data_IF_186497575260
#
_entry.id   IF_186497575260
#
_cell.length_a   1.000
_cell.length_b   1.000
_cell.length_c   1.000
_cell.angle_alpha   90.00
_cell.angle_beta   90.00
_cell.angle_gamma   90.00
#
_symmetry.space_group_name_H-M   'P 1'
#
loop_
_entity.id
_entity.type
_entity.pdbx_description
1 polymer ?
#
# COMPACT_ATOMS: atom_id res chain seq x y z
N UNK A 1 -107.28 -38.22 -25.73
CA UNK A 1 -105.68 -38.53 -25.53
C UNK A 1 -105.10 -37.43 -25.52
N UNK A 2 -105.13 -36.48 -26.53
CA UNK A 2 -104.00 -35.54 -27.10
C UNK A 2 -103.93 -34.29 -25.74
N UNK A 3 -104.92 -34.07 -25.33
CA UNK A 3 -104.48 -33.14 -24.19
C UNK A 3 -103.87 -33.59 -22.80
N UNK A 4 -103.49 -34.69 -22.95
CA UNK A 4 -102.77 -35.24 -21.81
C UNK A 4 -101.26 -35.18 -22.10
N UNK A 5 -101.47 -35.09 -23.28
CA UNK A 5 -99.95 -35.51 -24.24
C UNK A 5 -99.22 -34.25 -23.88
N UNK A 6 -100.03 -33.45 -24.69
CA UNK A 6 -99.94 -31.94 -24.14
C UNK A 6 -99.32 -31.50 -22.97
N UNK A 7 -99.97 -31.73 -21.60
CA UNK A 7 -99.77 -31.43 -20.75
C UNK A 7 -97.72 -31.77 -19.98
N UNK A 8 -98.06 -32.96 -20.23
CA UNK A 8 -96.78 -33.59 -20.04
C UNK A 8 -95.41 -33.41 -20.95
N UNK A 9 -95.50 -32.71 -22.38
CA UNK A 9 -94.70 -32.07 -22.76
C UNK A 9 -94.63 -30.54 -22.79
N UNK A 10 -95.72 -29.60 -22.18
CA UNK A 10 -95.30 -28.35 -21.20
C UNK A 10 -94.53 -28.54 -20.33
N UNK A 11 -94.79 -29.42 -19.39
CA UNK A 11 -94.36 -29.71 -18.09
C UNK A 11 -93.11 -30.29 -18.39
N UNK A 12 -92.37 -30.99 -19.00
CA UNK A 12 -90.64 -31.46 -19.56
C UNK A 12 -90.02 -30.33 -20.27
N UNK A 13 -90.66 -29.07 -21.10
CA UNK A 13 -90.00 -27.87 -21.40
C UNK A 13 -90.22 -26.77 -20.34
N UNK A 14 -90.73 -26.79 -19.11
CA UNK A 14 -90.79 -25.70 -17.95
C UNK A 14 -89.81 -27.08 -17.18
N UNK A 15 -89.50 -28.04 -16.92
CA UNK A 15 -88.65 -28.85 -16.40
C UNK A 15 -87.11 -28.64 -16.57
N UNK A 16 -86.81 -28.81 -18.34
CA UNK A 16 -85.76 -27.94 -18.66
C UNK A 16 -85.39 -26.19 -18.46
N UNK A 17 -86.41 -25.64 -18.50
CA UNK A 17 -86.14 -24.34 -18.66
C UNK A 17 -85.47 -24.08 -16.87
N UNK A 18 -86.34 -24.73 -15.95
CA UNK A 18 -86.11 -24.37 -14.87
C UNK A 18 -84.76 -25.02 -14.25
N UNK A 19 -84.15 -26.16 -14.88
CA UNK A 19 -83.15 -26.71 -14.61
C UNK A 19 -82.06 -26.18 -15.13
N UNK A 20 -82.32 -25.45 -16.41
CA UNK A 20 -81.10 -24.51 -17.45
C UNK A 20 -80.91 -22.99 -16.28
N UNK A 21 -82.00 -22.76 -16.27
CA UNK A 21 -82.40 -21.52 -15.32
C UNK A 21 -81.10 -21.56 -13.82
N UNK A 22 -81.40 -22.63 -13.48
CA UNK A 22 -80.58 -22.87 -12.07
C UNK A 22 -79.20 -23.31 -12.24
N UNK A 23 -79.07 -24.22 -13.22
CA UNK A 23 -77.49 -24.37 -14.15
C UNK A 23 -76.75 -23.08 -14.11
N UNK A 24 -77.36 -22.04 -14.89
CA UNK A 24 -77.32 -20.76 -15.07
C UNK A 24 -76.71 -19.71 -13.77
N UNK A 25 -77.61 -20.02 -12.90
CA UNK A 25 -77.58 -19.08 -11.55
C UNK A 25 -76.33 -19.41 -10.79
N UNK A 26 -76.41 -20.96 -10.58
CA UNK A 26 -75.25 -21.47 -9.94
C UNK A 26 -74.03 -21.45 -10.78
N UNK A 27 -73.92 -21.18 -11.97
CA UNK A 27 -72.82 -20.98 -12.75
C UNK A 27 -72.45 -19.25 -12.20
N UNK A 28 -73.55 -18.74 -12.60
CA UNK A 28 -73.44 -17.07 -12.26
C UNK A 28 -72.30 -16.81 -11.08
N UNK A 29 -73.30 -17.68 -9.90
CA UNK A 29 -73.24 -17.55 -8.24
C UNK A 29 -71.82 -17.71 -8.16
N UNK A 30 -71.09 -18.84 -8.41
CA UNK A 30 -69.51 -19.11 -8.32
C UNK A 30 -68.94 -18.50 -8.61
N UNK A 31 -68.89 -17.71 -10.50
CA UNK A 31 -68.40 -16.66 -10.67
C UNK A 31 -68.26 -15.02 -9.71
N UNK A 32 -69.38 -14.47 -9.27
CA UNK A 32 -69.46 -13.46 -8.43
C UNK A 32 -68.92 -13.84 -7.45
N UNK A 33 -68.73 -14.91 -6.74
CA UNK A 33 -68.44 -15.25 -5.52
C UNK A 33 -66.86 -15.06 -4.71
N UNK A 34 -66.04 -14.37 -6.13
CA UNK A 34 -64.76 -14.42 -5.45
C UNK A 34 -64.24 -12.88 -4.74
N UNK A 35 -63.91 -13.03 -3.64
CA UNK A 35 -63.98 -12.23 -2.74
C UNK A 35 -62.55 -11.56 -2.87
N UNK A 36 -62.48 -10.42 -3.82
CA UNK A 36 -61.16 -9.85 -4.26
C UNK A 36 -60.65 -8.79 -3.19
N UNK A 37 -59.53 -8.79 -2.77
CA UNK A 37 -58.76 -8.01 -1.62
C UNK A 37 -57.91 -6.83 -3.02
N UNK A 38 -57.50 -5.48 -2.51
CA UNK A 38 -56.52 -4.46 -3.19
C UNK A 38 -55.15 -4.84 -1.99
N UNK A 39 -54.11 -5.05 -2.81
CA UNK A 39 -52.24 -5.62 -2.45
C UNK A 39 -52.27 -4.11 -1.84
N UNK A 40 -51.78 -4.23 -0.12
CA UNK A 40 -51.08 -2.79 0.63
C UNK A 40 -49.99 -2.58 -0.28
N UNK A 41 -49.56 -1.18 0.09
CA UNK A 41 -47.79 -0.99 -0.01
C UNK A 41 -47.61 -1.86 1.26
N UNK A 42 -46.54 -2.69 0.94
CA UNK A 42 -46.01 -3.15 2.04
C UNK A 42 -44.21 -2.95 1.62
N UNK A 43 -43.56 -1.89 0.74
CA UNK A 43 -42.64 -1.68 0.55
C UNK A 43 -42.12 -0.57 1.81
N UNK A 44 -40.88 -1.04 2.41
CA UNK A 44 -40.19 -0.25 3.68
C UNK A 44 -40.93 -0.78 4.80
N UNK A 45 -41.97 -1.56 4.93
CA UNK A 45 -42.72 -2.08 6.48
C UNK A 45 -41.98 -3.53 7.14
N UNK A 46 -42.11 -3.62 7.94
CA UNK A 46 -41.53 -4.80 9.09
C UNK A 46 -42.51 -6.14 8.77
N UNK A 47 -41.27 -7.44 8.33
CA UNK A 47 -41.82 -8.43 8.33
C UNK A 47 -43.13 -8.83 8.95
N UNK A 48 -42.86 -8.69 10.69
CA UNK A 48 -44.05 -8.83 11.91
C UNK A 48 -45.57 -7.68 11.18
N UNK A 49 -45.11 -6.66 11.07
CA UNK A 49 -46.34 -5.88 10.68
C UNK A 49 -47.17 -6.22 9.23
N UNK A 50 -45.89 -6.78 8.18
CA UNK A 50 -47.27 -7.15 7.43
C UNK A 50 -47.11 -8.87 7.01
N UNK A 51 -47.19 -9.43 7.91
CA UNK A 51 -48.07 -10.91 7.98
C UNK A 51 -49.30 -10.43 8.85
N UNK A 52 -49.70 -9.97 10.20
CA UNK A 52 -50.53 -9.20 10.22
C UNK A 52 -51.47 -8.58 9.32
N UNK A 53 -50.79 -7.61 8.25
CA UNK A 53 -51.59 -6.98 7.90
C UNK A 53 -52.03 -8.26 6.33
N UNK A 54 -51.11 -8.95 6.24
CA UNK A 54 -52.00 -9.69 4.76
C UNK A 54 -52.83 -11.06 5.26
N UNK A 55 -52.41 -11.33 6.72
CA UNK A 55 -53.47 -12.58 7.10
C UNK A 55 -54.44 -11.92 7.84
N UNK A 56 -54.98 -10.71 8.02
CA UNK A 56 -56.73 -9.67 7.96
C UNK A 56 -57.02 -9.85 6.52
N UNK A 57 -56.19 -9.47 6.09
CA UNK A 57 -56.83 -9.87 4.42
C UNK A 57 -56.90 -10.82 3.79
N UNK A 58 -57.07 -12.08 3.89
CA UNK A 58 -56.85 -13.39 3.41
C UNK A 58 -55.68 -13.61 2.86
N UNK A 59 -54.79 -12.94 3.02
CA UNK A 59 -53.70 -13.42 1.60
C UNK A 59 -52.83 -13.96 2.22
N UNK A 60 -52.16 -14.89 1.21
CA UNK A 60 -50.70 -15.76 1.65
C UNK A 60 -49.06 -15.23 1.23
N UNK A 61 -48.61 -14.99 2.05
CA UNK A 61 -46.93 -14.63 2.19
C UNK A 61 -46.01 -15.21 1.76
N UNK A 62 -45.36 -15.57 0.79
CA UNK A 62 -44.26 -16.20 0.04
C UNK A 62 -43.14 -15.00 0.01
N UNK A 63 -41.84 -15.42 1.10
CA UNK A 63 -40.81 -15.13 1.13
C UNK A 63 -39.57 -14.94 0.28
N UNK A 64 -39.31 -14.33 -0.60
CA UNK A 64 -38.17 -14.47 -1.99
C UNK A 64 -36.47 -15.03 -1.09
N UNK A 65 -35.93 -15.45 -1.66
CA UNK A 65 -34.32 -15.48 -1.19
C UNK A 65 -33.92 -13.36 -0.78
N UNK A 66 -33.61 -13.20 0.25
CA UNK A 66 -33.37 -11.50 1.05
C UNK A 66 -32.26 -11.49 0.24
N UNK A 67 -32.42 -9.55 -0.28
CA UNK A 67 -31.08 -8.92 -0.59
C UNK A 67 -30.49 -7.96 -0.32
N UNK A 68 -29.40 -7.47 -0.21
CA UNK A 68 -29.04 -6.44 0.26
C UNK A 68 -29.43 -4.72 -0.09
N UNK A 69 -29.36 -3.77 0.58
CA UNK A 69 -30.02 -3.36 0.40
C UNK A 69 -29.37 -1.83 1.34
N UNK A 70 -28.84 -0.57 1.03
CA UNK A 70 -28.26 0.61 1.51
C UNK A 70 -29.42 1.30 1.84
N UNK A 71 -30.51 1.40 1.75
CA UNK A 71 -31.70 2.33 1.79
C UNK A 71 -32.92 1.83 2.64
N UNK A 72 -32.92 0.43 2.75
CA UNK A 72 -33.77 -0.81 3.40
C UNK A 72 -33.34 -1.05 4.66
N UNK A 73 -33.84 -1.28 6.02
CA UNK A 73 -33.36 -1.58 7.18
C UNK A 73 -33.54 -3.14 7.14
N UNK A 74 -32.49 -3.80 7.43
CA UNK A 74 -32.32 -5.83 7.57
C UNK A 74 -34.33 -5.79 8.65
N UNK A 75 -34.61 -6.75 7.56
CA UNK A 75 -35.69 -7.69 8.26
C UNK A 75 -37.12 -7.22 7.58
N UNK A 76 -37.13 -5.55 6.26
CA UNK A 76 -38.11 -4.91 6.07
C UNK A 76 -38.54 -5.23 4.35
N UNK A 77 -39.39 -4.85 3.92
CA UNK A 77 -39.86 -5.79 2.73
C UNK A 77 -38.84 -4.68 1.25
N UNK A 78 -37.88 -5.20 0.63
CA UNK A 78 -37.23 -4.38 -0.18
C UNK A 78 -38.08 -4.23 -1.43
N UNK A 79 -38.69 -5.58 -1.79
CA UNK A 79 -39.77 -5.57 -3.03
C UNK A 79 -40.98 -6.61 -3.24
N UNK A 80 -42.06 -6.00 -3.49
CA UNK A 80 -43.31 -6.99 -3.30
C UNK A 80 -43.79 -7.14 -5.03
N UNK A 81 -44.38 -7.95 -4.74
CA UNK A 81 -45.41 -8.68 -6.28
C UNK A 81 -46.48 -9.47 -5.79
N UNK A 82 -47.65 -9.26 -6.04
CA UNK A 82 -47.73 -7.70 -6.82
C UNK A 82 -47.85 -6.57 -6.25
N UNK A 83 -47.80 -5.45 -7.64
CA UNK A 83 -47.79 -4.25 -6.72
C UNK A 83 -48.76 -3.58 -6.12
N UNK A 84 -48.50 -2.49 -5.36
CA UNK A 84 -49.51 -1.72 -4.52
C UNK A 84 -50.79 -1.74 -5.37
N UNK A 85 -52.07 -1.80 -4.97
CA UNK A 85 -52.98 -1.06 -5.26
C UNK A 85 -53.08 -2.69 -6.71
N UNK A 86 -52.74 -3.39 -6.49
CA UNK A 86 -53.27 -4.53 -7.69
C UNK A 86 -54.65 -5.42 -6.88
N UNK A 87 -55.74 -5.42 -7.35
CA UNK A 87 -56.75 -6.58 -7.05
C UNK A 87 -56.50 -8.14 -7.38
N UNK A 88 -56.39 -8.65 -5.79
CA UNK A 88 -56.39 -10.45 -5.92
C UNK A 88 -57.52 -11.24 -5.41
N UNK A 89 -57.47 -12.14 -6.10
CA UNK A 89 -58.54 -13.06 -4.92
C UNK A 89 -58.10 -13.31 -3.85
N UNK A 90 -58.51 -13.59 -2.28
CA UNK A 90 -58.62 -13.94 -1.23
C UNK A 90 -57.69 -15.31 -1.76
N UNK A 91 -56.36 -15.95 -0.57
CA UNK A 91 -55.90 -16.35 -0.55
C UNK A 91 -54.97 -16.81 -1.74
N UNK A 92 -54.60 -16.00 -2.07
CA UNK A 92 -53.65 -15.30 -3.05
C UNK A 92 -51.99 -14.85 -2.59
N UNK A 93 -51.15 -15.25 -3.64
CA UNK A 93 -49.61 -15.46 -2.57
C UNK A 93 -49.93 -13.59 -2.81
N UNK A 94 -49.02 -13.32 -1.95
CA UNK A 94 -48.08 -11.67 -2.30
C UNK A 94 -46.60 -12.46 -1.68
N UNK A 95 -45.96 -12.03 -2.99
CA UNK A 95 -44.35 -12.34 -3.04
C UNK A 95 -43.57 -11.51 -2.18
N UNK A 96 -42.81 -11.16 -1.53
CA UNK A 96 -42.03 -10.47 -0.83
C UNK A 96 -40.59 -10.72 -1.21
N UNK A 97 -39.41 -9.34 -1.15
CA UNK A 97 -38.22 -9.61 -0.71
C UNK A 97 -37.98 -9.34 0.39
N UNK A 98 -37.26 -9.68 1.16
CA UNK A 98 -36.93 -9.01 2.51
C UNK A 98 -35.28 -8.32 2.63
N UNK A 99 -35.05 -6.92 2.92
CA UNK A 99 -33.79 -6.36 2.92
C UNK A 99 -33.07 -7.10 4.03
N UNK A 100 -31.41 -7.87 3.53
CA UNK A 100 -30.41 -7.93 4.56
C UNK A 100 -29.61 -6.82 5.40
N UNK A 101 -30.27 -5.20 4.77
CA UNK A 101 -29.31 -4.51 4.89
C UNK A 101 -28.58 -3.97 4.18
N UNK A 102 -27.55 -3.05 4.52
CA UNK A 102 -26.28 -2.65 3.68
C UNK A 102 -25.31 -3.89 3.74
N UNK A 103 -24.69 -4.26 2.73
CA UNK A 103 -23.38 -5.10 2.39
C UNK A 103 -22.49 -4.48 3.73
N UNK A 104 -21.77 -5.27 4.62
CA UNK A 104 -21.12 -4.83 5.45
C UNK A 104 -19.77 -5.97 5.23
N UNK A 105 -18.53 -5.14 5.11
CA UNK A 105 -17.49 -5.70 4.74
C UNK A 105 -16.61 -4.97 5.72
N UNK A 106 -15.19 -6.00 5.95
CA UNK A 106 -13.99 -5.52 6.95
C UNK A 106 -13.35 -4.21 5.74
N UNK A 107 -12.92 -3.75 7.29
CA UNK A 107 -11.57 -2.24 6.81
C UNK A 107 -10.50 -3.27 6.49
N UNK A 108 -9.99 -2.90 4.75
CA UNK A 108 -8.65 -3.65 4.55
C UNK A 108 -7.41 -3.13 5.02
N UNK A 109 -6.33 -3.57 5.72
CA UNK A 109 -5.03 -3.47 6.29
C UNK A 109 -4.05 -2.44 4.98
N UNK A 110 -3.96 -1.00 5.20
CA UNK A 110 -3.26 -0.22 4.09
C UNK A 110 -2.08 0.38 4.64
N UNK A 111 -1.73 0.32 6.03
CA UNK A 111 -0.81 0.44 6.41
C UNK A 111 0.48 -0.22 5.86
N UNK A 112 1.73 0.86 5.31
CA UNK A 112 2.98 0.32 5.17
C UNK A 112 2.94 0.45 3.46
N UNK A 113 1.73 0.21 2.66
CA UNK A 113 1.44 0.02 1.79
C UNK A 113 1.67 1.62 0.45
N UNK A 114 1.93 1.43 -0.38
CA UNK A 114 2.07 2.75 -1.22
C UNK A 114 0.74 2.78 -1.68
N UNK A 115 0.53 4.29 -1.82
CA UNK A 115 -0.87 5.03 -2.14
C UNK A 115 -1.72 4.10 -3.13
N UNK A 116 -0.65 3.93 -4.32
CA UNK A 116 -0.99 3.39 -5.53
C UNK A 116 -1.57 2.03 -5.54
N UNK A 117 -1.12 1.35 -4.22
CA UNK A 117 -1.60 0.03 -4.43
C UNK A 117 -2.43 0.05 -3.34
N UNK A 118 -2.90 0.85 -2.26
CA UNK A 118 -3.80 0.92 -1.50
C UNK A 118 -5.58 2.00 -2.67
N UNK A 119 -5.08 2.51 -3.52
CA UNK A 119 -6.40 2.57 -4.35
C UNK A 119 -6.63 1.79 -5.01
N UNK A 120 -6.06 0.49 -5.66
CA UNK A 120 -6.47 -0.20 -6.28
C UNK A 120 -7.17 -1.55 -5.29
N UNK A 121 -6.77 -1.75 -3.71
CA UNK A 121 -7.29 -2.44 -2.91
C UNK A 121 -8.56 -2.10 -2.47
N UNK A 122 -9.04 -0.31 -2.49
CA UNK A 122 -9.80 0.05 -1.53
C UNK A 122 -11.16 0.23 -3.25
N UNK A 123 -10.50 0.22 -4.07
CA UNK A 123 -11.72 0.16 -5.16
C UNK A 123 -11.89 -1.00 -5.83
N UNK A 124 -11.12 -1.95 -5.42
CA UNK A 124 -11.59 -3.64 -5.75
C UNK A 124 -12.55 -3.82 -4.68
N UNK A 125 -12.68 -3.52 -3.36
CA UNK A 125 -13.30 -4.13 -1.88
C UNK A 125 -14.95 -2.68 -2.06
N UNK A 126 -14.75 -1.78 -3.29
CA UNK A 126 -16.08 -1.10 -3.67
C UNK A 126 -16.18 0.33 -2.38
N UNK A 127 -14.75 0.40 -1.91
CA UNK A 127 -14.53 1.85 -1.26
C UNK A 127 -13.98 2.77 -1.84
N UNK A 128 -14.92 4.11 -1.19
CA UNK A 128 -14.03 5.47 -1.72
C UNK A 128 -12.95 5.63 -1.06
N UNK A 129 -12.57 6.15 -1.22
CA UNK A 129 -10.79 7.76 -0.55
C UNK A 129 -11.11 8.74 0.04
N UNK A 130 -11.45 8.72 1.10
CA UNK A 130 -11.59 10.28 1.55
C UNK A 130 -10.98 11.09 1.41
N UNK A 131 -10.31 11.73 2.62
CA UNK A 131 -9.26 13.18 2.87
C UNK A 131 -7.23 11.95 2.91
N UNK A 132 -7.04 12.55 1.86
CA UNK A 132 -5.20 12.02 2.10
C UNK A 132 -4.64 13.42 2.71
N UNK A 133 -4.38 12.88 4.02
CA UNK A 133 -2.95 13.80 4.51
C UNK A 133 -2.18 13.72 4.57
N UNK A 134 -0.92 14.67 3.95
CA UNK A 134 0.33 14.31 3.94
C UNK A 134 1.18 14.91 4.79
N UNK A 135 2.47 14.10 5.70
CA UNK A 135 3.18 14.44 6.54
C UNK A 135 4.82 13.78 6.44
N UNK A 136 6.11 14.35 6.34
CA UNK A 136 6.94 13.98 6.75
C UNK A 136 7.29 12.89 7.87
N UNK A 137 7.89 12.03 7.86
CA UNK A 137 8.79 10.75 8.39
C UNK A 137 9.46 10.34 8.48
N UNK A 138 10.60 10.57 9.09
CA UNK A 138 12.36 9.86 8.70
C UNK A 138 12.12 8.11 8.62
N UNK A 139 11.27 7.55 8.50
CA UNK A 139 11.79 6.22 8.69
C UNK A 139 10.93 5.36 7.76
N UNK A 140 10.09 6.36 7.03
CA UNK A 140 8.92 5.40 6.22
C UNK A 140 9.19 5.97 4.38
N UNK A 141 9.04 5.12 3.58
CA UNK A 141 9.39 5.79 2.19
C UNK A 141 7.95 6.73 2.04
N UNK A 142 8.93 7.36 0.71
CA UNK A 142 7.74 8.42 0.25
C UNK A 142 6.86 7.50 -0.45
N UNK A 143 5.24 8.23 -0.42
CA UNK A 143 4.21 8.29 -0.65
C UNK A 143 3.20 6.29 0.04
N UNK A 144 4.47 6.08 1.30
CA UNK A 144 4.08 4.87 2.14
C UNK A 144 2.62 5.56 2.98
N UNK A 145 1.81 4.54 2.77
CA UNK A 145 0.63 4.84 4.33
C UNK A 145 1.05 4.79 5.64
N UNK A 146 0.87 5.65 6.56
CA UNK A 146 1.42 6.18 7.55
C UNK A 146 0.38 5.02 8.68
N UNK A 147 -0.79 5.86 8.08
CA UNK A 147 -2.34 5.51 8.88
C UNK A 147 -3.57 5.31 8.31
N UNK A 148 -4.44 4.96 9.14
CA UNK A 148 -5.57 5.06 7.63
C UNK A 148 -7.13 5.09 9.11
N UNK A 149 -7.80 5.74 8.76
CA UNK A 149 -9.41 5.46 9.24
C UNK A 149 -10.75 5.70 8.59
N UNK A 150 -11.18 4.50 8.82
CA UNK A 150 -11.23 3.70 9.96
C UNK A 150 -10.31 2.52 9.85
N UNK A 151 -9.88 2.09 11.15
CA UNK A 151 -9.29 0.80 11.47
C UNK A 151 -8.87 -0.40 10.49
N UNK A 152 -7.88 -1.20 10.61
CA UNK A 152 -8.03 -2.35 10.32
C UNK A 152 -9.20 -2.88 10.67
N UNK A 153 -9.93 -3.85 10.29
CA UNK A 153 -11.01 -4.96 10.36
C UNK A 153 -12.78 -4.41 11.19
N UNK A 154 -12.18 -3.30 11.26
CA UNK A 154 -13.45 -2.31 11.32
C UNK A 154 -14.63 -2.77 10.50
N UNK A 155 -15.79 -2.90 10.80
CA UNK A 155 -16.71 -2.87 9.60
C UNK A 155 -17.22 -1.76 9.15
N UNK A 156 -17.46 -2.02 8.26
CA UNK A 156 -17.96 -0.95 7.00
C UNK A 156 -18.91 -1.07 6.21
N UNK A 157 -19.63 0.01 5.46
CA UNK A 157 -21.26 -0.37 4.45
C UNK A 157 -20.03 0.10 3.30
N UNK A 158 -20.45 -0.74 2.19
CA UNK A 158 -19.79 -0.15 0.43
C UNK A 158 -19.40 0.92 0.35
N UNK A 159 -20.64 2.27 0.93
CA UNK A 159 -20.33 3.50 0.47
C UNK A 159 -19.50 4.31 1.49
N UNK A 160 -18.64 3.90 1.80
CA UNK A 160 -17.86 4.45 3.36
C UNK A 160 -16.61 4.65 2.61
N UNK A 161 -16.42 6.16 2.78
CA UNK A 161 -14.74 6.58 2.42
C UNK A 161 -13.68 6.27 3.86
N UNK A 162 -12.72 6.04 2.93
CA UNK A 162 -11.41 5.65 4.02
C UNK A 162 -10.50 6.91 3.96
N UNK A 163 -10.50 7.85 5.25
CA UNK A 163 -9.39 8.50 5.30
C UNK A 163 -7.67 8.45 5.47
N UNK A 164 -6.53 8.49 4.85
CA UNK A 164 -5.64 8.28 4.58
C UNK A 164 -4.35 8.88 5.18
N UNK A 165 -3.15 8.55 6.00
CA UNK A 165 -2.43 9.79 6.23
C UNK A 165 -0.94 9.00 5.26
N UNK A 166 -0.48 9.95 4.95
CA UNK A 166 0.87 9.30 3.57
C UNK A 166 2.09 10.05 4.20
N UNK A 167 3.47 9.25 4.18
CA UNK A 167 4.39 9.93 4.01
C UNK A 167 4.98 10.46 3.12
N UNK A 168 5.80 11.57 2.88
CA UNK A 168 6.39 12.39 2.27
C UNK A 168 8.08 11.63 1.93
N UNK A 169 8.74 11.02 2.75
CA UNK A 169 9.63 10.58 3.63
C UNK A 169 10.11 11.24 4.49
N UNK A 170 11.59 11.33 4.94
CA UNK A 170 12.32 11.78 5.44
C UNK A 170 12.29 13.61 5.27
N UNK A 171 12.15 14.20 6.63
CA UNK A 171 12.67 15.56 6.14
C UNK A 171 13.84 16.05 6.56
N UNK A 172 14.72 16.24 5.03
CA UNK A 172 15.54 16.97 4.76
C UNK A 172 15.91 18.32 5.01
N UNK A 173 17.05 18.25 5.54
CA UNK A 173 16.92 19.70 6.47
C UNK A 173 18.04 20.44 5.49
N UNK A 174 17.39 21.70 5.00
CA UNK A 174 18.49 22.55 4.62
C UNK A 174 19.37 23.16 4.91
N UNK A 175 20.60 22.98 4.38
CA UNK A 175 21.56 23.69 5.11
C UNK A 175 22.64 24.82 4.10
N UNK A 176 23.06 25.38 4.43
CA UNK A 176 24.27 26.38 3.04
C UNK A 176 25.73 25.48 3.27
N UNK A 177 26.45 25.20 2.29
CA UNK A 177 27.70 24.63 1.71
C UNK A 177 28.08 26.03 2.73
N UNK A 178 29.25 25.12 3.51
CA UNK A 178 30.39 26.29 4.14
C UNK A 178 31.16 26.33 2.89
N UNK A 179 32.07 27.73 3.23
CA UNK A 179 32.90 27.74 2.99
C UNK A 179 34.25 26.78 3.21
N UNK A 180 34.59 26.16 2.37
CA UNK A 180 36.05 25.11 3.13
C UNK A 180 37.28 25.87 2.13
N UNK A 181 37.53 26.75 1.29
CA UNK A 181 38.15 27.17 0.25
C UNK A 181 39.31 27.77 1.68
N UNK A 182 40.64 26.92 1.06
CA UNK A 182 41.96 27.84 1.65
C UNK A 182 42.24 27.05 2.88
N UNK A 183 40.95 26.33 3.86
CA UNK A 183 41.53 25.45 4.72
C UNK A 183 42.44 24.54 4.75
N UNK A 184 43.16 23.52 5.81
CA UNK A 184 43.51 22.69 5.68
C UNK A 184 42.60 21.23 5.19
N UNK A 185 43.03 20.41 4.51
CA UNK A 185 42.43 19.30 4.91
C UNK A 185 41.36 19.04 5.62
N UNK A 186 42.49 18.42 6.67
CA UNK A 186 41.54 18.08 7.69
C UNK A 186 40.56 19.06 8.38
N UNK A 187 40.95 20.31 8.55
CA UNK A 187 39.85 21.08 8.99
C UNK A 187 38.75 21.44 8.02
N UNK A 188 38.75 21.20 6.63
CA UNK A 188 37.43 20.75 5.99
C UNK A 188 36.99 19.76 6.19
N UNK A 189 37.45 18.84 6.36
CA UNK A 189 36.87 17.28 6.87
C UNK A 189 36.06 17.34 8.46
N UNK A 190 36.30 18.23 9.00
CA UNK A 190 35.58 18.31 10.16
C UNK A 190 34.77 19.28 10.25
N UNK A 191 35.04 19.97 9.47
CA UNK A 191 33.69 21.27 8.77
C UNK A 191 32.35 20.38 8.39
N UNK A 192 32.29 19.46 7.43
CA UNK A 192 31.87 18.91 6.73
C UNK A 192 31.18 17.72 7.57
N UNK A 193 31.49 17.07 8.48
CA UNK A 193 31.26 16.15 9.37
C UNK A 193 30.51 17.02 10.75
N UNK A 194 30.87 17.87 11.04
CA UNK A 194 30.26 18.47 12.26
C UNK A 194 28.53 19.18 11.45
N UNK A 195 28.33 18.96 10.13
CA UNK A 195 27.22 19.24 9.82
C UNK A 195 26.61 18.23 9.13
N UNK A 196 26.67 17.29 9.21
CA UNK A 196 26.33 16.02 8.77
C UNK A 196 26.56 15.70 7.33
N UNK A 197 26.91 16.57 6.62
CA UNK A 197 27.61 16.40 5.36
C UNK A 197 28.35 14.74 5.23
N UNK A 198 28.46 14.19 3.65
CA UNK A 198 29.17 12.91 3.59
C UNK A 198 30.58 13.61 2.38
N UNK A 199 31.85 12.72 2.83
CA UNK A 199 32.91 13.38 2.10
C UNK A 199 32.77 12.53 0.86
N UNK A 200 32.72 12.86 -0.22
CA UNK A 200 33.02 12.27 -1.60
C UNK A 200 34.56 11.62 -2.18
N UNK A 201 34.74 11.35 -3.11
CA UNK A 201 35.68 11.04 -3.54
C UNK A 201 36.56 12.59 -3.65
N UNK A 202 37.97 12.34 -3.24
CA UNK A 202 38.71 13.62 -3.08
C UNK A 202 39.99 13.42 -4.76
N UNK A 203 39.81 15.02 -4.95
CA UNK A 203 40.41 15.13 -6.34
C UNK A 203 41.51 15.83 -5.59
N UNK A 204 42.81 15.99 -5.79
CA UNK A 204 44.01 16.52 -6.31
C UNK A 204 44.20 17.43 -7.51
N UNK A 205 44.75 18.84 -7.21
CA UNK A 205 45.39 19.64 -7.96
C UNK A 205 46.68 20.30 -7.49
N UNK A 206 47.69 21.45 -8.53
CA UNK A 206 48.68 21.62 -7.89
C UNK A 206 48.51 23.30 -8.16
N UNK A 207 48.99 24.13 -7.23
CA UNK A 207 48.69 25.50 -6.93
C UNK A 207 50.17 25.94 -6.68
N UNK A 208 50.76 26.56 -6.82
CA UNK A 208 52.21 27.17 -6.40
C UNK A 208 52.14 27.92 -5.46
N UNK A 209 50.77 28.69 -5.83
CA UNK A 209 50.45 29.87 -4.95
C UNK A 209 50.14 29.45 -3.34
N UNK A 210 49.45 27.98 -2.94
CA UNK A 210 48.67 27.85 -2.35
C UNK A 210 49.55 26.35 -1.29
N UNK A 211 49.46 26.59 0.06
CA UNK A 211 49.94 25.73 0.87
C UNK A 211 49.74 24.02 0.93
N UNK A 212 51.12 23.56 0.69
CA UNK A 212 50.32 21.61 0.69
C UNK A 212 49.26 20.75 1.47
N UNK A 213 48.47 20.88 0.96
CA UNK A 213 46.91 20.30 1.56
C UNK A 213 46.32 21.11 2.10
N UNK A 214 46.00 22.24 1.39
CA UNK A 214 45.28 23.29 1.55
C UNK A 214 43.59 23.45 0.58
N UNK A 215 42.62 23.03 0.92
CA UNK A 215 41.75 23.08 0.18
C UNK A 215 41.34 24.24 -1.46
N UNK A 216 42.06 23.38 -2.17
CA UNK A 216 41.43 24.73 -3.68
C UNK A 216 40.10 24.46 -4.22
N UNK A 217 39.57 24.03 -4.21
CA UNK A 217 37.94 23.80 -4.53
C UNK A 217 37.16 23.20 -3.91
N UNK A 218 36.04 23.41 -3.98
CA UNK A 218 34.67 22.48 -3.21
C UNK A 218 33.71 22.42 -4.59
N UNK A 219 33.13 21.01 -4.27
CA UNK A 219 31.57 21.33 -4.88
C UNK A 219 30.65 20.73 -3.89
N UNK A 220 29.16 20.61 -3.55
CA UNK A 220 29.06 22.09 -4.02
C UNK A 220 29.80 23.37 -3.76
N UNK A 221 29.86 24.52 -4.12
CA UNK A 221 29.82 25.49 -4.12
C UNK A 221 30.02 26.27 -3.05
N UNK A 222 30.53 27.09 -1.88
CA UNK A 222 30.22 27.90 -0.94
C UNK A 222 28.40 28.59 -1.01
N UNK A 223 27.57 28.62 -0.15
CA UNK A 223 26.41 29.09 0.05
C UNK A 223 25.46 28.30 -0.64
N UNK A 224 25.61 27.36 -1.19
CA UNK A 224 24.83 26.54 -2.31
C UNK A 224 23.99 25.94 -0.82
N UNK A 225 22.72 25.38 -1.46
CA UNK A 225 21.85 24.55 -0.69
C UNK A 225 22.62 23.28 -1.06
N UNK A 226 22.14 22.32 0.67
CA UNK A 226 22.44 21.58 0.76
C UNK A 226 21.84 20.70 1.61
N UNK A 227 21.25 19.31 1.22
CA UNK A 227 20.45 18.65 2.56
C UNK A 227 21.74 18.12 3.44
N UNK A 228 21.28 17.77 4.95
CA UNK A 228 21.78 16.69 5.51
C UNK A 228 22.12 15.29 4.70
N UNK A 229 23.22 14.72 5.14
CA UNK A 229 24.33 13.70 4.30
C UNK A 229 24.58 14.08 2.61
N UNK A 230 24.32 15.25 2.21
CA UNK A 230 25.08 15.44 0.99
C UNK A 230 26.64 14.96 0.47
N UNK A 231 26.82 14.63 -0.31
CA UNK A 231 27.75 14.22 -0.73
C UNK A 231 28.67 15.68 -1.02
N UNK A 232 30.19 15.80 -0.51
CA UNK A 232 30.82 16.94 -1.09
C UNK A 232 32.38 16.55 -1.46
N UNK A 233 32.67 17.01 -2.41
CA UNK A 233 33.33 17.02 -3.09
C UNK A 233 34.82 17.93 -2.76
N UNK A 234 36.06 17.54 -2.37
CA UNK A 234 37.42 18.59 -1.90
C UNK A 234 38.21 18.39 -3.04
N UNK A 235 38.87 19.47 -3.51
CA UNK A 235 40.31 19.23 -4.24
C UNK A 235 41.10 19.98 -3.43
N UNK A 236 42.41 18.99 -3.34
CA UNK A 236 42.93 19.83 -2.23
C UNK A 236 44.38 19.80 -3.20
N UNK A 237 45.12 20.76 -2.67
CA UNK A 237 46.56 21.06 -3.22
C UNK A 237 47.48 20.00 -2.71
N UNK A 238 48.04 19.85 -4.00
CA UNK A 238 49.53 19.20 -4.17
C UNK A 238 50.79 20.01 -4.31
N UNK A 239 51.96 20.32 -3.87
CA UNK A 239 52.76 20.54 -4.60
C UNK A 239 53.79 19.82 -5.12
N UNK A 240 53.63 19.65 -6.36
CA UNK A 240 55.07 19.06 -7.09
C UNK A 240 56.31 19.36 -6.29
N UNK A 241 56.86 19.11 -5.56
CA UNK A 241 58.68 19.00 -4.96
C UNK A 241 59.15 19.58 -6.29
N UNK A 242 59.86 20.48 -6.75
CA UNK A 242 60.54 20.76 -7.33
C UNK A 242 61.65 20.34 -6.62
N UNK A 243 62.54 19.39 -7.27
CA UNK A 243 63.79 19.11 -6.95
C UNK A 243 65.06 19.59 -5.84
N UNK A 244 64.87 18.78 -4.60
CA UNK A 244 65.66 19.56 -3.02
C UNK A 244 64.42 19.59 -2.30
N UNK A 245 63.15 18.91 -1.97
CA UNK A 245 63.48 18.65 -0.73
C UNK A 245 63.53 17.50 -0.18
N UNK A 246 64.43 17.27 0.95
CA UNK A 246 64.67 15.64 1.59
C UNK A 246 63.81 14.63 1.26
N UNK A 247 63.67 13.84 0.39
CA UNK A 247 63.32 12.43 0.07
C UNK A 247 63.25 11.82 1.07
N UNK A 248 62.39 12.11 2.56
CA UNK A 248 61.98 11.30 3.40
C UNK A 248 60.52 10.60 2.97
N UNK A 249 59.89 10.98 1.56
CA UNK A 249 58.44 10.25 1.35
C UNK A 249 58.63 9.67 -0.38
N UNK A 250 60.09 9.47 -0.77
CA UNK A 250 60.70 8.69 -1.82
C UNK A 250 60.60 7.09 -1.39
N UNK A 251 59.88 6.13 -1.36
CA UNK A 251 59.69 4.50 -1.23
C UNK A 251 61.15 3.94 -0.88
N UNK A 252 62.23 3.95 -0.08
CA UNK A 252 63.37 3.61 -0.37
C UNK A 252 63.17 1.92 -0.83
N UNK A 253 62.11 1.51 -0.64
CA UNK A 253 61.55 0.47 -1.48
C UNK A 253 60.08 0.39 -1.44
N UNK A 254 59.21 -0.55 -2.50
CA UNK A 254 57.78 -0.78 -2.46
C UNK A 254 57.35 -2.09 -1.88
N UNK A 255 57.34 -2.81 -0.48
CA UNK A 255 56.76 -3.47 -0.10
C UNK A 255 55.53 -4.03 -0.92
N UNK A 256 55.43 -5.59 -1.17
CA UNK A 256 54.15 -6.18 -1.69
C UNK A 256 53.18 -7.07 -0.91
N UNK A 257 52.14 -6.89 -0.44
CA UNK A 257 51.36 -7.20 0.30
C UNK A 257 50.34 -8.27 -0.35
N UNK A 258 50.21 -9.36 -0.20
CA UNK A 258 49.46 -10.21 -1.04
C UNK A 258 48.81 -11.14 0.00
N UNK A 259 47.65 -11.52 -0.29
CA UNK A 259 46.81 -12.15 0.71
C UNK A 259 46.03 -12.83 -0.60
N UNK A 260 46.13 -13.77 -0.16
CA UNK A 260 44.96 -15.21 -1.59
C UNK A 260 43.77 -15.72 -0.38
N UNK A 261 42.72 -15.51 -1.29
CA UNK A 261 40.96 -16.11 -0.55
C UNK A 261 41.23 -17.32 -0.65
N UNK A 262 40.82 -17.62 0.35
CA UNK A 262 40.83 -19.41 1.09
C UNK A 262 40.19 -20.21 -0.02
N UNK A 263 40.30 -21.23 -0.16
CA UNK A 263 39.43 -22.35 -1.45
C UNK A 263 38.56 -22.24 -0.56
N UNK A 264 37.41 -22.66 -1.41
CA UNK A 264 35.83 -22.57 -0.96
C UNK A 264 35.14 -23.09 -2.29
N UNK A 265 33.80 -22.65 -2.04
CA UNK A 265 32.85 -23.06 -2.94
C UNK A 265 32.22 -21.84 -2.87
N UNK A 266 32.07 -20.98 -2.39
CA UNK A 266 31.21 -19.48 -2.26
C UNK A 266 31.68 -18.21 -1.96
N UNK A 267 31.66 -17.31 -2.55
CA UNK A 267 31.88 -15.91 -2.94
C UNK A 267 32.51 -15.51 -1.11
N UNK A 268 33.50 -15.19 -0.52
CA UNK A 268 33.58 -14.31 0.31
C UNK A 268 33.65 -12.77 0.99
N UNK A 269 33.17 -12.72 1.44
CA UNK A 269 33.34 -11.19 1.83
C UNK A 269 34.47 -10.73 2.22
N UNK A 270 35.53 -9.62 1.50
CA UNK A 270 36.98 -9.19 2.07
C UNK A 270 36.83 -7.49 2.33
N UNK A 271 37.35 -7.69 3.25
CA UNK A 271 37.30 -6.25 3.74
C UNK A 271 38.60 -5.92 3.79
N UNK A 272 39.44 -4.99 3.13
CA UNK A 272 40.84 -4.50 3.21
C UNK A 272 40.64 -3.60 4.15
N UNK A 273 41.62 -3.32 5.15
CA UNK A 273 41.74 -1.87 6.06
C UNK A 273 43.18 -1.65 6.18
N UNK A 274 43.27 -0.43 5.81
CA UNK A 274 44.95 -0.06 5.70
C UNK A 274 44.88 1.10 6.89
N UNK A 275 46.00 0.96 7.82
CA UNK A 275 46.36 2.15 8.53
C UNK A 275 47.66 2.72 8.10
N UNK A 276 48.46 3.66 7.75
CA UNK A 276 49.45 3.97 7.60
C UNK A 276 49.33 5.34 6.81
N UNK A 277 50.58 6.52 6.84
CA UNK A 277 50.67 7.35 5.59
C UNK A 277 49.93 8.41 6.08
N UNK A 278 49.23 8.14 7.33
CA UNK A 278 48.09 9.24 8.08
C UNK A 278 46.61 9.10 7.13
N UNK A 279 46.31 7.88 6.02
CA UNK A 279 45.77 7.29 5.85
C UNK A 279 44.94 5.98 6.55
N UNK A 280 43.90 6.19 7.36
CA UNK A 280 43.07 5.27 7.45
C UNK A 280 41.92 5.03 6.68
N UNK A 281 41.91 3.78 6.46
CA UNK A 281 39.94 3.82 5.67
C UNK A 281 40.14 1.86 5.10
N UNK A 282 39.04 1.79 4.69
CA UNK A 282 38.55 0.75 4.32
C UNK A 282 38.96 0.08 2.52
N UNK A 283 40.27 0.07 2.71
CA UNK A 283 41.04 0.11 0.68
C UNK A 283 40.17 -0.96 -0.10
N UNK A 284 39.11 -1.66 0.47
CA UNK A 284 38.79 -2.99 -0.57
C UNK A 284 37.12 -3.59 0.48
N UNK A 285 35.95 -3.32 0.26
CA UNK A 285 34.73 -3.79 0.63
C UNK A 285 34.17 -4.69 -0.39
N UNK A 286 34.40 -5.79 -0.78
CA UNK A 286 33.90 -6.90 -2.22
C UNK A 286 33.92 -8.09 -1.91
N UNK A 287 32.59 -9.02 -2.53
CA UNK A 287 32.77 -10.48 -2.44
C UNK A 287 33.51 -10.84 -3.29
N UNK A 288 34.70 -11.74 -3.15
CA UNK A 288 35.68 -12.04 -4.19
C UNK A 288 35.11 -13.72 -4.30
N UNK A 289 35.88 -13.67 -5.52
CA UNK A 289 36.08 -15.20 -6.12
C UNK A 289 36.61 -16.19 -5.00
N UNK A 290 36.69 -17.40 -4.71
CA UNK A 290 37.55 -18.38 -3.93
C UNK A 290 39.14 -19.27 -4.85
N UNK A 291 40.01 -18.39 -4.11
CA UNK A 291 41.33 -18.69 -4.75
C UNK A 291 42.03 -17.29 -5.51
N UNK A 292 40.80 -15.89 -5.36
CA UNK A 292 41.52 -14.93 -6.24
C UNK A 292 42.67 -14.52 -5.24
N UNK A 293 43.33 -13.42 -5.37
CA UNK A 293 44.49 -12.74 -4.84
C UNK A 293 44.32 -11.34 -4.55
N UNK A 294 45.00 -10.55 -3.63
CA UNK A 294 44.29 -9.35 -3.21
C UNK A 294 45.97 -9.04 -3.26
N UNK A 295 46.21 -7.59 -3.88
CA UNK A 295 47.39 -7.07 -3.78
C UNK A 295 47.38 -5.84 -3.77
N UNK A 296 48.14 -5.11 -2.31
CA UNK A 296 48.54 -4.16 -2.04
C UNK A 296 49.77 -3.61 -2.17
N UNK A 297 50.47 -2.27 -2.54
CA UNK A 297 51.59 -2.03 -2.51
C UNK A 297 51.37 -1.02 -1.25
N UNK A 298 52.79 -1.40 -0.62
CA UNK A 298 53.13 -0.71 0.91
C UNK A 298 54.48 -0.21 0.63
N UNK A 299 54.23 1.64 0.85
CA UNK A 299 55.68 1.95 0.79
C UNK A 299 56.11 1.53 1.74
N UNK A 300 57.72 1.43 2.09
CA UNK A 300 58.70 0.95 2.74
C UNK A 300 59.07 1.72 4.01
N UNK A 301 58.64 3.18 3.28
CA UNK A 301 59.86 3.83 4.06
C UNK A 301 59.19 4.51 5.29
N UNK A 302 57.44 4.05 5.61
CA UNK A 302 56.52 4.12 7.20
C UNK A 302 55.99 3.08 7.65
N UNK A 303 55.41 3.24 8.77
CA UNK A 303 54.93 2.47 9.26
C UNK A 303 53.59 2.04 9.49
N UNK A 304 53.28 0.81 8.68
CA UNK A 304 51.74 0.47 8.03
C UNK A 304 51.19 -0.74 8.60
N UNK A 305 49.85 -0.74 8.59
CA UNK A 305 49.06 -1.88 9.45
C UNK A 305 48.15 -2.06 8.30
N UNK A 306 48.31 -3.62 7.93
CA UNK A 306 47.09 -3.99 6.82
C UNK A 306 46.42 -5.07 7.86
N UNK A 307 44.97 -5.10 7.70
CA UNK A 307 44.06 -6.06 7.82
C UNK A 307 43.20 -6.48 6.75
N UNK A 308 43.16 -7.73 6.92
CA UNK A 308 41.96 -8.45 6.23
C UNK A 308 41.13 -9.13 7.01
N UNK A 309 39.54 -9.10 6.34
CA UNK A 309 38.91 -9.40 6.91
C UNK A 309 38.13 -10.54 6.01
N UNK A 310 37.65 -11.71 6.54
CA UNK A 310 36.84 -12.43 5.08
C UNK A 310 35.77 -12.97 6.32
N UNK A 311 34.68 -12.58 5.63
CA UNK A 311 33.52 -12.26 6.21
C UNK A 311 33.22 -11.75 7.45
N UNK A 312 34.25 -10.89 7.61
CA UNK A 312 33.92 -10.41 9.12
C UNK A 312 34.86 -10.67 10.31
N UNK A 313 35.47 -11.72 9.63
CA UNK A 313 36.31 -12.25 10.75
C UNK A 313 37.79 -11.97 10.39
N UNK A 314 38.59 -11.27 10.84
CA UNK A 314 39.96 -11.27 11.05
C UNK A 314 40.91 -11.98 10.62
N UNK A 315 41.56 -12.41 9.66
CA UNK A 315 42.17 -13.76 8.87
C UNK A 315 43.89 -13.10 8.69
N UNK A 316 44.06 -11.41 8.83
CA UNK A 316 45.60 -11.48 8.76
C UNK A 316 45.63 -10.25 8.63
N UNK A 317 46.40 -10.06 9.89
CA UNK A 317 47.14 -8.72 10.52
C UNK A 317 48.95 -8.46 10.09
N UNK A 318 48.69 -7.72 8.82
CA UNK A 318 50.73 -7.36 9.00
C UNK A 318 50.93 -6.09 9.38
N UNK A 319 52.05 -6.35 9.96
CA UNK A 319 52.59 -5.02 10.53
C UNK A 319 53.85 -4.86 9.51
N UNK A 320 53.89 -3.81 8.72
CA UNK A 320 55.25 -3.09 8.29
C UNK A 320 56.23 -1.70 8.66
N UNK A 321 57.46 -1.93 9.05
CA UNK A 321 57.70 -1.51 9.74
C UNK A 321 59.43 -1.07 9.04
N UNK A 322 59.47 0.13 8.50
CA UNK A 322 60.82 0.58 7.86
C UNK A 322 62.44 0.30 8.34
#
# INVERSE_FOLDING_TARGET
MIRRLMKWVVLGAAFVLFAGASAYFTVLFVIKGEDRVVVPDLIGKDVVQILETLSRLGLNTKVKEPEHSDQIPANHVLSQYPSPGTEIKKGRDVRIVLSKGPRMLLAPNLKGLPLRQARIILEQNGLCIGNISKVYHSNALNEAILAQSPDQGVELTQSRCMDLLVSLGPRLRTLKMPDLMGLSFSEAVLAVQRINLVLGPNQVAEEQNQPEGAVLGQDPPAGHPVFEGSVVKLIRNHKKDGANSDSKFAPKGIALFKHRIKNGFLKTRIQLKFYGYGLSGELIDSYMDPGEEVMLLIPEDAEAFVSVYEDDALVVSKEFKP
#
